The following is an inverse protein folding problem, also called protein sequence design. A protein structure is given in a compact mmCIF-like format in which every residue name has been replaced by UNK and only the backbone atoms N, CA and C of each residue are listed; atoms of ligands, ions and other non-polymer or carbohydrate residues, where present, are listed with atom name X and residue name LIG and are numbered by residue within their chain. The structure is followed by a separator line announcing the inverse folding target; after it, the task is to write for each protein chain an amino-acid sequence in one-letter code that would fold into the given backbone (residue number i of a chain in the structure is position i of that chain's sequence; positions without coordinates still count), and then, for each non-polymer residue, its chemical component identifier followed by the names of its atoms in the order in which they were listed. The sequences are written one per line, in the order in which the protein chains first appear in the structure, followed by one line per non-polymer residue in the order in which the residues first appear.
data_IF_452273334320
#
_entry.id   IF_452273334320
#
_cell.length_a   1.000
_cell.length_b   1.000
_cell.length_c   1.000
_cell.angle_alpha   90.00
_cell.angle_beta   90.00
_cell.angle_gamma   90.00
#
_symmetry.space_group_name_H-M   'P 1'
#
loop_
_entity.id
_entity.type
_entity.pdbx_description
1 polymer ?
#
# COMPACT_ATOMS: atom_id res chain seq x y z
N UNK A 1 -3.11 -19.14 -0.89
CA UNK A 1 -2.80 -17.31 -1.13
C UNK A 1 -2.96 -16.89 0.52
N UNK A 2 -3.79 -16.77 0.87
CA UNK A 2 -3.90 -16.22 2.14
C UNK A 2 -2.62 -16.32 3.47
N UNK A 3 -2.10 -17.69 3.60
CA UNK A 3 -0.62 -18.11 3.88
C UNK A 3 0.66 -17.40 3.18
N UNK A 4 0.41 -17.37 2.02
CA UNK A 4 1.66 -16.83 1.15
C UNK A 4 1.78 -15.03 1.41
N UNK A 5 0.21 -14.31 1.79
CA UNK A 5 0.02 -13.13 1.96
C UNK A 5 0.69 -13.31 3.51
N UNK A 6 0.37 -13.84 4.53
CA UNK A 6 1.01 -13.82 5.93
C UNK A 6 2.50 -14.34 5.89
N UNK A 7 3.28 -15.24 5.03
CA UNK A 7 4.32 -15.01 5.17
C UNK A 7 5.01 -13.97 4.60
N UNK A 8 4.50 -13.40 3.51
CA UNK A 8 4.81 -12.02 2.88
C UNK A 8 4.85 -11.27 4.36
N UNK A 9 3.45 -11.00 4.76
CA UNK A 9 3.56 -9.86 6.31
C UNK A 9 4.38 -9.97 7.08
N UNK A 10 4.77 -11.46 7.64
CA UNK A 10 6.19 -11.92 8.26
C UNK A 10 7.36 -11.67 7.65
N UNK A 11 7.38 -11.56 6.90
CA UNK A 11 9.14 -11.25 6.01
C UNK A 11 9.33 -10.01 5.48
N UNK A 12 8.39 -9.47 4.69
CA UNK A 12 8.34 -8.08 4.20
C UNK A 12 9.23 -6.83 4.74
N UNK A 13 8.68 -6.73 6.41
CA UNK A 13 9.44 -5.77 7.34
C UNK A 13 10.92 -5.54 7.17
N UNK A 14 11.61 -6.37 6.32
CA UNK A 14 13.24 -6.18 6.60
C UNK A 14 13.27 -5.68 5.32
N UNK A 15 14.00 -4.20 5.60
CA UNK A 15 14.65 -3.61 4.74
C UNK A 15 15.45 -3.28 3.90
N UNK A 16 16.63 -4.09 4.27
CA UNK A 16 18.09 -3.70 3.93
C UNK A 16 18.58 -5.36 3.31
N UNK A 17 18.07 -6.05 2.59
CA UNK A 17 18.46 -6.61 2.20
C UNK A 17 18.84 -7.07 0.61
N UNK A 18 19.97 -7.34 0.16
CA UNK A 18 20.58 -7.32 -0.96
C UNK A 18 19.98 -7.58 -2.48
N UNK A 19 19.10 -9.21 -1.67
CA UNK A 19 18.28 -9.68 -2.89
C UNK A 19 16.68 -8.96 -2.91
N UNK A 20 16.46 -8.20 -2.18
CA UNK A 20 15.32 -6.81 -2.54
C UNK A 20 15.68 -5.79 -3.48
N UNK A 21 16.97 -5.75 -3.92
CA UNK A 21 17.33 -4.80 -4.87
C UNK A 21 16.67 -4.48 -6.10
N UNK A 22 16.21 -3.39 -6.64
CA UNK A 22 15.60 -3.42 -7.72
C UNK A 22 16.19 -4.44 -8.73
N UNK A 23 17.95 -4.38 -9.40
CA UNK A 23 18.62 -5.08 -9.81
C UNK A 23 18.94 -6.17 -9.71
N UNK A 24 18.77 -6.92 -8.45
CA UNK A 24 18.85 -8.14 -8.69
C UNK A 24 17.36 -8.87 -8.52
N UNK A 25 16.33 -8.06 -8.29
CA UNK A 25 15.14 -8.50 -8.88
C UNK A 25 14.70 -8.67 -10.69
N UNK A 26 15.32 -7.41 -11.10
CA UNK A 26 15.18 -7.71 -12.59
C UNK A 26 15.93 -8.55 -13.21
N UNK A 27 17.47 -9.15 -12.64
CA UNK A 27 18.23 -10.01 -12.98
C UNK A 27 17.21 -11.76 -12.92
N UNK A 28 16.88 -11.84 -11.49
CA UNK A 28 15.87 -13.18 -11.30
C UNK A 28 14.66 -12.95 -12.05
N UNK A 29 14.23 -11.88 -13.07
CA UNK A 29 12.91 -11.35 -13.58
C UNK A 29 13.33 -12.29 -15.17
N UNK A 30 14.63 -12.50 -15.21
CA UNK A 30 15.34 -12.34 -16.76
C UNK A 30 15.77 -14.09 -16.40
N UNK A 31 16.23 -14.42 -15.44
CA UNK A 31 17.01 -15.57 -15.00
C UNK A 31 15.80 -16.60 -14.52
N UNK A 32 14.87 -16.21 -13.75
CA UNK A 32 13.88 -17.24 -13.04
C UNK A 32 12.59 -16.41 -12.66
N UNK A 33 12.02 -15.89 -13.90
CA UNK A 33 10.84 -15.18 -13.73
C UNK A 33 9.50 -15.31 -12.14
N UNK A 34 9.37 -16.87 -11.88
CA UNK A 34 8.48 -16.83 -10.67
C UNK A 34 8.94 -15.99 -9.42
N UNK A 35 10.54 -16.26 -9.42
CA UNK A 35 11.36 -15.90 -7.92
C UNK A 35 11.49 -14.17 -8.50
N UNK A 36 11.67 -13.58 -9.69
CA UNK A 36 11.57 -12.10 -10.18
C UNK A 36 10.05 -11.61 -9.48
N UNK A 37 9.21 -12.12 -9.50
CA UNK A 37 7.89 -11.94 -9.11
C UNK A 37 7.76 -11.91 -7.58
N UNK A 38 8.14 -13.21 -6.93
CA UNK A 38 7.91 -13.30 -5.86
C UNK A 38 8.87 -12.23 -4.80
N UNK A 39 9.94 -11.86 -5.05
CA UNK A 39 11.11 -11.11 -4.63
C UNK A 39 10.45 -9.62 -4.47
N UNK A 40 9.96 -9.07 -6.02
CA UNK A 40 8.97 -7.86 -6.20
C UNK A 40 8.15 -7.97 -5.42
N UNK A 41 7.08 -8.96 -5.10
CA UNK A 41 5.67 -8.67 -3.92
C UNK A 41 6.19 -8.78 -2.76
N UNK A 42 7.45 -9.09 -2.06
CA UNK A 42 8.25 -9.43 -0.65
C UNK A 42 9.02 -7.78 -1.04
N UNK A 43 9.37 -7.07 -1.73
CA UNK A 43 10.01 -6.12 -1.99
C UNK A 43 9.10 -4.71 -1.61
N UNK A 44 7.38 -4.82 -1.94
CA UNK A 44 6.56 -4.17 -1.77
C UNK A 44 6.09 -3.96 -0.26
N UNK A 45 5.81 -5.63 0.17
CA UNK A 45 5.05 -5.66 1.23
C UNK A 45 5.32 -4.72 2.39
N UNK A 46 6.57 -4.46 2.28
CA UNK A 46 7.35 -3.75 3.80
C UNK A 46 7.41 -2.18 3.30
N UNK A 47 6.78 -1.57 2.38
CA UNK A 47 6.91 0.12 2.44
C UNK A 47 5.65 0.38 2.39
N UNK A 48 5.52 1.88 3.21
CA UNK A 48 4.30 2.39 3.79
C UNK A 48 3.74 2.89 2.41
N UNK A 49 4.39 3.57 1.03
CA UNK A 49 4.15 4.13 -0.09
C UNK A 49 3.93 2.81 -0.39
N UNK A 50 4.29 2.02 -0.46
CA UNK A 50 4.21 0.43 -1.73
C UNK A 50 2.32 -0.13 -1.55
N UNK A 51 1.97 0.66 -0.28
CA UNK A 51 0.19 -0.04 0.30
C UNK A 51 -0.46 0.83 -0.52
N UNK A 52 -0.15 2.01 -0.62
CA UNK A 52 -0.83 3.04 -1.62
C UNK A 52 -0.74 3.39 -3.02
N UNK A 53 0.37 2.90 -3.64
CA UNK A 53 0.96 3.07 -4.53
C UNK A 53 0.04 1.76 -5.84
N UNK A 54 -1.09 1.08 -5.05
CA UNK A 54 -1.61 0.36 -6.05
C UNK A 54 -2.33 0.74 -7.05
N UNK A 55 -2.87 1.82 -6.86
CA UNK A 55 -3.85 3.08 -8.07
C UNK A 55 -2.61 3.26 -9.04
N UNK A 56 -1.55 3.76 -8.93
CA UNK A 56 -0.02 4.13 -9.37
C UNK A 56 0.55 3.56 -10.53
N UNK A 57 0.81 2.46 -10.07
CA UNK A 57 1.50 1.43 -10.81
C UNK A 57 1.19 0.36 -11.43
N UNK A 58 -0.33 0.50 -11.83
CA UNK A 58 -1.02 -0.15 -12.17
C UNK A 58 -0.91 -0.84 -13.94
N UNK A 59 -0.58 0.30 -14.30
CA UNK A 59 -0.20 0.44 -15.82
C UNK A 59 1.16 -0.59 -16.16
N UNK A 60 2.34 -0.67 -14.93
CA UNK A 60 3.22 -1.08 -15.10
C UNK A 60 3.06 -2.42 -15.06
N UNK A 61 2.26 -3.22 -14.38
CA UNK A 61 2.44 -4.70 -14.19
C UNK A 61 1.32 -4.83 -15.48
N UNK A 62 0.48 -4.23 -15.62
CA UNK A 62 -0.40 -4.73 -16.91
C UNK A 62 0.34 -4.54 -18.16
N UNK A 63 1.49 -3.85 -18.31
CA UNK A 63 2.53 -4.33 -19.13
C UNK A 63 3.35 -4.87 -19.45
N UNK A 64 3.91 -5.36 -17.92
CA UNK A 64 4.62 -6.49 -18.13
C UNK A 64 4.09 -7.81 -17.88
N UNK A 65 2.57 -7.61 -17.49
CA UNK A 65 2.15 -8.98 -17.89
C UNK A 65 1.11 -9.25 -19.03
N UNK A 66 0.94 -8.73 -19.95
CA UNK A 66 0.66 -8.67 -21.31
C UNK A 66 1.77 -8.76 -22.22
N UNK A 67 3.02 -8.16 -21.88
CA UNK A 67 4.11 -8.49 -22.94
C UNK A 67 5.01 -9.65 -22.46
N UNK A 68 4.69 -10.49 -21.27
CA UNK A 68 5.01 -11.61 -20.79
C UNK A 68 4.03 -12.92 -21.99
N UNK A 69 2.75 -12.34 -21.96
CA UNK A 69 1.86 -13.24 -22.56
C UNK A 69 1.91 -13.34 -24.28
N UNK A 70 2.46 -12.21 -24.98
CA UNK A 70 2.96 -11.78 -26.03
C UNK A 70 4.30 -12.57 -26.23
N UNK A 71 5.06 -12.79 -25.53
CA UNK A 71 6.27 -13.48 -25.49
C UNK A 71 5.98 -14.72 -25.70
N UNK A 72 5.05 -15.24 -24.85
CA UNK A 72 4.87 -16.49 -24.30
C UNK A 72 3.83 -17.30 -25.71
N UNK A 73 2.95 -16.59 -26.29
CA UNK A 73 2.54 -16.72 -27.55
C UNK A 73 3.56 -17.12 -29.00
N UNK A 74 4.62 -16.58 -28.83
CA UNK A 74 5.72 -16.18 -30.00
C UNK A 74 6.53 -17.17 -29.77
N UNK A 75 6.87 -17.71 -27.99
CA UNK A 75 7.95 -19.19 -27.48
C UNK A 75 6.91 -20.45 -27.94
N UNK A 76 5.61 -20.07 -28.08
CA UNK A 76 5.35 -21.79 -28.14
C UNK A 76 5.59 -22.61 -29.29
N UNK A 77 5.83 -21.73 -30.31
CA UNK A 77 6.48 -22.13 -31.77
C UNK A 77 7.65 -22.97 -31.71
N UNK A 78 9.10 -22.25 -30.37
CA UNK A 78 10.09 -22.86 -30.18
C UNK A 78 10.16 -24.01 -29.23
N UNK A 79 9.20 -23.63 -28.34
CA UNK A 79 9.24 -24.77 -26.73
C UNK A 79 7.71 -24.41 -26.23
N UNK A 80 7.17 -25.23 -27.07
CA UNK A 80 5.43 -25.30 -25.75
C UNK A 80 5.73 -25.31 -24.79
N UNK A 81 6.40 -25.82 -23.58
CA UNK A 81 6.67 -25.85 -22.27
C UNK A 81 6.91 -24.78 -22.06
N UNK A 82 8.22 -23.33 -22.46
CA UNK A 82 8.38 -22.44 -22.25
C UNK A 82 7.34 -21.25 -22.09
N UNK A 83 6.53 -21.47 -23.29
CA UNK A 83 5.44 -20.98 -23.92
C UNK A 83 4.27 -20.78 -22.25
N UNK A 84 3.89 -22.29 -22.55
CA UNK A 84 2.94 -21.77 -21.71
C UNK A 84 2.72 -21.26 -20.14
N UNK A 85 4.13 -21.60 -19.74
CA UNK A 85 4.58 -21.09 -18.27
C UNK A 85 4.50 -20.08 -18.70
N UNK A 86 5.39 -18.91 -19.44
CA UNK A 86 5.14 -17.34 -19.21
C UNK A 86 3.56 -16.83 -19.56
N UNK A 87 3.11 -17.75 -20.38
CA UNK A 87 1.87 -17.19 -20.16
C UNK A 87 0.91 -17.67 -18.76
N UNK A 88 1.05 -18.33 -17.90
CA UNK A 88 0.56 -18.26 -16.48
C UNK A 88 1.00 -17.25 -15.75
N UNK A 89 2.43 -16.92 -16.22
CA UNK A 89 2.80 -16.03 -15.48
C UNK A 89 2.70 -14.23 -16.12
N UNK A 90 2.52 -14.51 -16.86
CA UNK A 90 1.75 -12.82 -17.39
C UNK A 90 0.75 -12.79 -16.80
N UNK A 91 -0.72 -13.86 -16.70
CA UNK A 91 -2.00 -14.00 -16.02
C UNK A 91 -1.56 -14.10 -14.14
N UNK A 92 -1.11 -14.03 -13.80
CA UNK A 92 -0.86 -14.74 -12.28
C UNK A 92 -0.19 -12.80 -12.08
N UNK A 93 0.65 -12.14 -12.99
CA UNK A 93 0.67 -11.06 -12.83
C UNK A 93 -0.11 -9.90 -13.10
N UNK A 94 -0.89 -9.96 -13.80
CA UNK A 94 -2.41 -9.71 -14.07
C UNK A 94 -3.19 -9.23 -13.07
N UNK A 95 -3.65 -11.00 -12.59
CA UNK A 95 -4.42 -11.24 -11.52
C UNK A 95 -4.06 -10.16 -10.33
N UNK A 96 -2.50 -10.34 -10.20
CA UNK A 96 -1.69 -9.42 -8.81
C UNK A 96 -2.00 -8.00 -8.93
N UNK A 97 -1.54 -7.53 -9.91
CA UNK A 97 -2.36 -5.95 -9.99
C UNK A 97 -3.68 -5.60 -9.75
N UNK A 98 -4.82 -6.15 -9.97
CA UNK A 98 -5.73 -6.04 -9.32
C UNK A 98 -5.85 -5.75 -8.01
N UNK A 99 -5.66 -7.23 -7.61
CA UNK A 99 -5.82 -7.37 -5.83
C UNK A 99 -4.54 -5.89 -5.15
N UNK A 100 -3.81 -5.49 -5.75
CA UNK A 100 -2.74 -4.54 -5.22
C UNK A 100 -4.09 -3.12 -5.62
N UNK A 101 -4.66 -2.84 -7.11
CA UNK A 101 -5.36 -1.63 -6.59
C UNK A 101 -6.76 -2.19 -5.48
N UNK A 102 -7.22 -3.03 -5.46
CA UNK A 102 -7.85 -2.97 -4.53
C UNK A 102 -7.98 -3.29 -2.88
N UNK A 103 -6.53 -3.60 -2.97
CA UNK A 103 -6.01 -3.35 -1.39
C UNK A 103 -5.64 -1.79 -1.16
N UNK A 104 -5.01 -1.01 -2.32
CA UNK A 104 -4.72 -0.03 -1.89
C UNK A 104 -5.99 1.22 -1.91
N UNK A 105 -6.74 0.96 -2.78
CA UNK A 105 -8.41 1.81 -2.51
C UNK A 105 -8.84 1.52 -0.87
N UNK A 106 -9.07 0.08 -0.40
CA UNK A 106 -9.39 0.21 0.72
C UNK A 106 -8.40 0.85 2.00
N UNK A 107 -7.42 0.55 2.05
CA UNK A 107 -5.89 1.19 3.10
C UNK A 107 -6.74 2.66 2.46
N UNK A 108 -7.12 3.34 1.37
CA UNK A 108 -7.11 4.91 1.17
C UNK A 108 -8.55 5.08 2.34
N UNK A 109 -9.42 4.26 2.07
CA UNK A 109 -10.41 3.85 2.78
C UNK A 109 -10.69 4.52 4.37
N UNK A 110 -9.76 3.69 5.15
CA UNK A 110 -9.88 3.43 6.36
C UNK A 110 -9.06 4.24 6.78
N UNK A 111 -7.80 5.41 5.97
CA UNK A 111 -7.69 6.45 6.73
C UNK A 111 -8.15 8.12 6.35
N UNK A 112 -9.74 7.48 5.45
CA UNK A 112 -9.71 8.38 5.38
C UNK A 112 -11.07 8.46 6.59
N UNK A 113 -11.68 7.23 6.91
CA UNK A 113 -12.60 7.41 7.39
C UNK A 113 -12.05 7.48 9.29
N UNK A 114 -11.26 6.98 9.20
CA UNK A 114 -10.38 6.94 10.79
C UNK A 114 -10.03 8.65 10.73
N UNK A 115 -9.30 8.96 9.95
CA UNK A 115 -8.55 9.89 10.11
C UNK A 115 -9.08 11.62 9.41
N UNK A 116 -9.88 11.35 8.37
CA UNK A 116 -10.79 12.54 7.94
C UNK A 116 -12.14 12.19 8.50
N UNK A 117 -13.20 11.43 9.02
CA UNK A 117 -14.56 11.64 9.48
C UNK A 117 -14.75 10.90 10.81
N UNK A 118 -13.22 10.64 11.01
CA UNK A 118 -13.03 9.91 12.94
C UNK A 118 -14.10 8.69 13.34
N UNK A 119 -14.45 8.27 12.08
CA UNK A 119 -15.32 6.85 12.25
C UNK A 119 -14.33 5.81 13.70
N UNK A 120 -14.70 5.84 14.28
CA UNK A 120 -14.20 5.04 15.46
C UNK A 120 -14.82 3.34 15.33
N UNK A 121 -16.32 2.90 14.79
CA UNK A 121 -16.58 1.71 15.34
C UNK A 121 -16.07 0.95 13.88
N UNK A 122 -15.21 -0.39 14.05
CA UNK A 122 -14.93 -1.22 13.18
C UNK A 122 -16.50 -1.54 12.35
N UNK A 123 -17.01 -2.03 12.55
CA UNK A 123 -18.57 -2.61 12.06
C UNK A 123 -18.68 -1.46 11.15
N UNK A 124 -19.15 0.03 11.18
CA UNK A 124 -18.91 0.88 10.28
C UNK A 124 -17.90 0.96 9.25
N UNK A 125 -16.78 0.62 9.19
CA UNK A 125 -15.62 0.73 8.65
C UNK A 125 -15.79 -0.43 7.79
N UNK A 126 -16.26 -1.24 8.12
CA UNK A 126 -15.78 -3.04 7.77
C UNK A 126 -17.18 -2.74 6.52
N UNK A 127 -18.27 -2.55 7.14
CA UNK A 127 -19.46 -2.18 6.13
C UNK A 127 -19.49 -0.77 4.69
N UNK A 128 -18.36 -0.20 5.26
CA UNK A 128 -18.38 0.81 4.27
C UNK A 128 -17.40 0.29 2.75
N UNK A 129 -16.39 -0.42 3.53
CA UNK A 129 -15.57 -1.44 3.08
C UNK A 129 -16.16 -2.99 2.48
N UNK A 130 -16.80 -2.98 2.59
CA UNK A 130 -17.96 -4.45 2.10
C UNK A 130 -17.12 -5.55 2.50
N UNK A 131 -16.84 -5.39 3.53
CA UNK A 131 -15.87 -6.73 4.13
C UNK A 131 -16.02 -6.92 5.44
N UNK A 132 -15.97 -8.30 5.47
CA UNK A 132 -15.87 -9.27 7.00
C UNK A 132 -15.61 -8.16 8.23
N UNK A 133 -16.02 -7.81 9.40
CA UNK A 133 -15.14 -7.70 10.52
C UNK A 133 -13.60 -7.58 10.92
N UNK A 134 -13.79 -9.31 11.02
CA UNK A 134 -12.64 -10.26 11.18
C UNK A 134 -11.10 -9.64 10.23
N UNK A 135 -11.76 -9.49 8.97
CA UNK A 135 -11.08 -8.90 7.94
C UNK A 135 -10.45 -7.55 8.02
N UNK A 136 -11.26 -6.51 8.19
CA UNK A 136 -10.99 -5.10 8.83
C UNK A 136 -9.92 -5.31 9.77
N UNK A 137 -10.45 -6.02 10.96
CA UNK A 137 -9.73 -5.76 12.18
C UNK A 137 -8.28 -6.63 11.86
N UNK A 138 -7.82 -7.39 10.64
CA UNK A 138 -6.65 -7.94 10.73
C UNK A 138 -6.33 -6.96 9.80
N UNK A 139 -6.76 -6.48 9.16
CA UNK A 139 -6.22 -5.17 7.56
C UNK A 139 -5.76 -4.07 8.65
N UNK A 140 -6.47 -3.50 9.51
CA UNK A 140 -6.06 -2.64 10.40
C UNK A 140 -4.92 -3.20 11.68
N UNK A 141 -4.96 -4.02 11.84
CA UNK A 141 -3.73 -4.09 12.80
C UNK A 141 -2.72 -4.45 12.17
N UNK A 142 -2.84 -4.49 10.65
CA UNK A 142 -1.63 -4.98 10.09
C UNK A 142 -0.73 -3.26 9.24
N UNK A 143 -2.19 -2.36 8.94
CA UNK A 143 -1.65 -1.15 9.15
C UNK A 143 -0.79 -0.35 10.33
N UNK A 144 -1.25 -0.82 11.14
CA UNK A 144 -0.64 -0.79 12.62
C UNK A 144 0.82 -0.75 12.71
N UNK A 145 1.09 -2.36 12.50
CA UNK A 145 2.49 -2.85 12.78
C UNK A 145 3.45 -2.10 11.06
N UNK A 146 2.48 -2.01 10.28
CA UNK A 146 3.65 -0.79 9.60
C UNK A 146 3.94 0.32 10.22
N UNK A 147 3.26 0.72 10.75
CA UNK A 147 3.29 2.11 11.20
C UNK A 147 2.24 3.02 10.18
N UNK A 148 2.07 2.65 9.89
CA UNK A 148 1.10 3.53 8.46
C UNK A 148 0.13 4.70 9.62
N UNK A 149 -0.54 3.66 10.58
CA UNK A 149 -1.48 3.85 11.47
C UNK A 149 -0.64 3.87 13.42
N UNK A 150 0.00 4.84 13.27
CA UNK A 150 0.86 4.74 14.69
C UNK A 150 0.02 5.20 15.78
N UNK A 151 -0.66 5.92 15.71
CA UNK A 151 -1.25 6.44 17.14
C UNK A 151 -2.59 5.92 17.32
N UNK A 152 -3.22 4.35 17.35
CA UNK A 152 -4.62 4.13 17.55
C UNK A 152 -4.24 3.07 18.60
N UNK A 153 -5.69 3.29 19.24
CA UNK A 153 -6.39 2.36 20.30
C UNK A 153 -7.48 1.21 19.19
N UNK A 154 -6.69 0.10 19.37
CA UNK A 154 -8.04 -1.07 18.73
C UNK A 154 -8.18 -1.98 19.66
N UNK A 155 -9.65 -1.43 20.09
CA UNK A 155 -10.27 -2.27 21.29
C UNK A 155 -11.43 -2.80 20.61
N UNK A 156 -10.48 -4.44 20.57
CA UNK A 156 -11.49 -5.57 20.09
C UNK A 156 -12.85 -5.96 20.63
N UNK A 157 -12.81 -5.78 22.44
CA UNK A 157 -14.19 -6.39 22.59
C UNK A 157 -15.30 -5.28 22.34
N UNK A 158 -14.56 -4.07 22.55
CA UNK A 158 -15.79 -2.98 22.55
C UNK A 158 -16.15 -2.67 20.86
N UNK A 159 -14.84 -3.38 20.07
CA UNK A 159 -15.18 -3.17 18.14
C UNK A 159 -15.11 -1.35 17.99
N UNK A 160 -14.24 -0.55 18.98
CA UNK A 160 -13.82 0.76 18.66
C UNK A 160 -12.64 0.94 18.31
N UNK A 161 -12.28 1.33 17.51
CA UNK A 161 -11.00 2.35 16.90
C UNK A 161 -10.81 3.76 17.92
N UNK A 162 -9.58 4.21 18.36
CA UNK A 162 -9.39 5.59 18.78
C UNK A 162 -8.09 5.67 18.37
N UNK A 163 -8.49 7.27 17.76
CA UNK A 163 -7.08 8.02 17.63
C UNK A 163 -6.80 8.69 18.83
N UNK A 164 -5.74 8.07 19.07
CA UNK A 164 -4.78 8.69 20.20
C UNK A 164 -4.20 9.93 19.58
N UNK A 165 -4.85 11.32 19.87
CA UNK A 165 -4.26 12.31 19.02
C UNK A 165 -2.84 12.29 19.99
N UNK A 166 -1.87 12.14 19.14
CA UNK A 166 -0.32 12.96 20.17
C UNK A 166 -0.84 14.40 20.48
N UNK A 167 -1.08 15.11 21.19
CA UNK A 167 -1.08 15.83 21.86
C UNK A 167 -0.61 17.22 21.23
N UNK A 168 -0.78 17.55 19.93
CA UNK A 168 0.00 18.59 18.82
C UNK A 168 -0.77 19.70 19.90
N UNK A 169 -0.29 20.06 21.03
CA UNK A 169 -0.34 21.35 21.67
C UNK A 169 0.63 21.95 21.63
N UNK A 170 0.73 23.01 20.36
CA UNK A 170 1.28 24.43 21.36
C UNK A 170 0.23 24.92 21.44
N UNK A 171 -0.34 25.48 22.87
CA UNK A 171 -1.33 26.70 23.11
C UNK A 171 -0.21 27.77 22.62
N UNK A 172 -1.07 28.73 21.61
CA UNK A 172 -0.93 30.22 21.37
C UNK A 172 0.77 30.88 21.44
N UNK A 173 0.36 31.08 20.33
CA UNK A 173 0.84 32.47 19.79
C UNK A 173 0.26 32.73 18.54
N UNK A 174 -0.17 33.52 18.12
CA UNK A 174 -1.02 33.90 16.44
C UNK A 174 0.19 35.56 16.85
N UNK A 175 1.23 35.25 16.08
CA UNK A 175 2.17 35.97 15.53
C UNK A 175 1.98 36.34 14.16
N UNK A 176 1.03 37.08 13.77
CA UNK A 176 1.38 37.60 12.20
C UNK A 176 1.61 36.91 10.87
N UNK A 177 0.57 36.88 10.17
CA UNK A 177 0.46 36.95 8.97
C UNK A 177 1.02 35.48 8.26
N UNK A 178 0.97 34.36 8.54
CA UNK A 178 1.39 33.13 7.89
C UNK A 178 -0.03 32.46 7.54
N UNK A 179 -0.62 32.29 6.05
CA UNK A 179 -1.73 31.87 5.62
C UNK A 179 -1.55 30.31 5.94
N UNK A 180 -2.14 29.54 6.86
CA UNK A 180 -2.10 28.22 6.62
C UNK A 180 -2.83 27.99 5.78
N UNK A 181 -2.56 26.90 5.00
CA UNK A 181 -3.30 26.05 3.97
C UNK A 181 -3.85 24.51 4.12
N UNK A 182 -4.74 24.05 4.53
CA UNK A 182 -5.23 22.59 4.58
C UNK A 182 -5.13 21.85 3.28
N UNK A 183 -3.68 21.00 2.93
CA UNK A 183 -3.28 20.09 2.03
C UNK A 183 -3.71 18.77 2.30
N UNK A 184 -4.40 18.04 1.10
CA UNK A 184 -4.73 16.50 1.21
C UNK A 184 -3.53 16.10 0.22
N UNK A 185 -3.25 15.01 1.21
CA UNK A 185 -2.41 13.96 0.50
C UNK A 185 -2.94 13.49 -0.68
N UNK A 186 -1.66 13.75 -1.85
CA UNK A 186 -1.98 12.85 -3.01
C UNK A 186 -2.05 11.34 -2.79
N UNK A 187 -1.02 11.08 -2.11
CA UNK A 187 -1.00 9.29 -1.80
C UNK A 187 -2.01 8.87 -0.92
N UNK A 188 -2.56 9.26 0.41
CA UNK A 188 -3.42 8.53 0.99
C UNK A 188 -4.82 8.78 1.32
N UNK A 189 -4.72 10.62 1.07
CA UNK A 189 -6.21 10.88 0.76
C UNK A 189 -6.41 12.05 2.45
N UNK A 190 -5.13 12.01 3.63
CA UNK A 190 -5.05 12.80 4.70
C UNK A 190 -4.89 14.01 4.26
N UNK A 191 -6.01 14.75 5.62
CA UNK A 191 -6.00 15.86 5.50
C UNK A 191 -4.88 16.65 6.53
N UNK A 192 -3.52 17.20 6.35
CA UNK A 192 -3.07 18.09 7.39
C UNK A 192 -3.36 19.63 6.83
N UNK A 193 -2.62 20.66 7.75
CA UNK A 193 -2.51 21.87 7.68
C UNK A 193 -0.94 22.27 7.58
N UNK A 194 -0.81 23.02 6.69
CA UNK A 194 0.83 23.29 6.49
C UNK A 194 0.78 24.65 6.31
N UNK A 195 1.95 25.04 6.63
CA UNK A 195 2.46 26.42 6.56
C UNK A 195 2.49 26.79 4.89
N UNK A 196 2.17 28.18 3.76
CA UNK A 196 2.15 28.03 3.13
C UNK A 196 4.08 28.16 2.44
N UNK A 197 4.28 27.38 1.41
CA UNK A 197 5.89 27.60 0.93
C UNK A 197 7.07 26.55 2.17
N UNK A 198 6.48 26.05 2.42
CA UNK A 198 7.00 24.45 2.98
C UNK A 198 6.84 23.38 2.63
N UNK A 199 7.91 22.53 2.39
CA UNK A 199 7.46 21.15 2.09
C UNK A 199 7.14 20.05 3.61
N UNK A 200 6.19 19.46 4.01
CA UNK A 200 6.12 18.63 4.81
C UNK A 200 5.83 17.21 4.27
N UNK A 201 5.72 16.10 4.74
CA UNK A 201 6.08 14.39 4.45
C UNK A 201 4.62 13.96 4.63
N UNK A 202 3.68 13.34 4.50
CA UNK A 202 2.47 12.76 4.68
C UNK A 202 2.69 11.87 5.83
N UNK A 203 2.86 11.99 7.10
CA UNK A 203 2.59 10.86 8.40
C UNK A 203 2.06 9.43 8.01
N UNK A 204 1.00 9.63 7.55
CA UNK A 204 0.71 8.29 7.07
C UNK A 204 1.10 7.45 6.09
N UNK A 205 1.42 8.16 5.05
CA UNK A 205 2.07 7.36 3.62
C UNK A 205 3.45 7.93 2.61
N UNK A 206 3.92 8.65 4.11
CA UNK A 206 5.45 9.61 3.59
C UNK A 206 5.87 10.30 2.41
N UNK A 207 4.43 10.55 1.75
CA UNK A 207 4.50 10.90 0.58
C UNK A 207 4.41 12.81 0.65
N UNK A 208 5.55 13.05 0.00
CA UNK A 208 5.65 14.75 0.27
C UNK A 208 4.48 15.26 -0.28
N UNK A 209 4.12 16.64 0.59
CA UNK A 209 3.40 17.62 0.16
C UNK A 209 3.79 18.79 -0.21
N UNK A 210 3.64 19.34 -0.77
CA UNK A 210 3.97 21.16 -1.28
C UNK A 210 2.48 21.94 -0.89
N UNK A 211 2.53 22.64 -0.23
CA UNK A 211 1.31 23.89 0.21
C UNK A 211 1.96 25.01 -1.13
N UNK A 212 1.44 25.18 -2.59
CA UNK A 212 1.57 25.74 -3.61
C UNK A 212 0.27 26.81 -3.39
#
# INVERSE_FOLDING_TARGET
MEEIMEIIDKYGADKNKWYLSIWFIVIMFIVFWPAGIALLILRNAGRKNAMFIGSTDKRKYILAGAGLIVLGIFQIKSSTVWGILMIIGGGALLYYSKTLVDKAERNKKYIDLIVNQREGSIDNIAGVCSISYDKAVRELKYLQTVGVLKNISIDEPNRVITLIESTQIPERNSILGQEEVTCTCPGCGATKLVIKGSTSCCEYCDTPMSAS
#
